data_IF_097331675148
#
_entry.id   IF_097331675148
#
_cell.length_a   1.000
_cell.length_b   1.000
_cell.length_c   1.000
_cell.angle_alpha   90.00
_cell.angle_beta   90.00
_cell.angle_gamma   90.00
#
_symmetry.space_group_name_H-M   'P 1'
#
loop_
_entity.id
_entity.type
_entity.pdbx_description
1 polymer ?
#
# COMPACT_ATOMS: atom_id res chain seq x y z
N UNK A 1 27.76 -13.46 -18.00
CA UNK A 1 26.64 -12.57 -18.75
C UNK A 1 25.99 -11.94 -17.34
N UNK A 2 25.93 -10.56 -17.11
CA UNK A 2 25.62 -10.17 -16.14
C UNK A 2 24.06 -9.72 -16.18
N UNK A 3 23.21 -9.91 -15.36
CA UNK A 3 22.16 -9.97 -15.30
C UNK A 3 21.52 -8.68 -14.15
N UNK A 4 21.22 -7.60 -15.32
CA UNK A 4 20.83 -6.25 -14.27
C UNK A 4 19.38 -6.36 -13.91
N UNK A 5 18.90 -5.94 -12.74
CA UNK A 5 17.62 -5.57 -12.38
C UNK A 5 17.41 -4.29 -12.76
N UNK A 6 16.48 -4.10 -13.88
CA UNK A 6 15.84 -2.68 -14.58
C UNK A 6 14.63 -2.06 -13.43
N UNK A 7 13.96 -2.35 -13.52
CA UNK A 7 13.04 -2.65 -12.39
C UNK A 7 12.10 -3.35 -11.61
N UNK A 8 11.85 -3.34 -10.48
CA UNK A 8 11.37 -4.10 -9.65
C UNK A 8 10.18 -3.54 -8.42
N UNK A 9 8.98 -4.23 -8.38
CA UNK A 9 8.17 -4.03 -7.34
C UNK A 9 7.73 -4.77 -6.93
N UNK A 10 6.85 -4.80 -5.36
CA UNK A 10 6.28 -5.51 -4.97
C UNK A 10 5.31 -4.95 -4.31
N UNK A 11 4.07 -6.02 -3.72
CA UNK A 11 3.09 -5.42 -2.90
C UNK A 11 1.68 -6.25 -2.96
N UNK A 12 0.61 -5.55 -2.31
CA UNK A 12 -0.76 -6.47 -2.56
C UNK A 12 -1.79 -5.98 -3.08
N UNK A 13 -2.16 -6.65 -4.13
CA UNK A 13 -3.58 -6.15 -5.33
C UNK A 13 -4.96 -7.07 -4.37
N UNK A 14 -5.80 -6.29 -4.81
CA UNK A 14 -7.23 -7.02 -4.28
C UNK A 14 -7.62 -6.83 -3.04
N UNK A 15 -7.30 -5.62 -2.55
CA UNK A 15 -7.48 -5.41 -1.30
C UNK A 15 -9.28 -4.46 -1.65
N UNK A 16 -9.98 -5.79 -0.92
CA UNK A 16 -11.08 -5.22 -1.17
C UNK A 16 -12.00 -4.96 0.41
N UNK A 17 -13.11 -3.62 0.31
CA UNK A 17 -13.37 -3.55 1.70
C UNK A 17 -14.31 -2.15 1.31
N UNK A 18 -15.19 -2.42 2.38
CA UNK A 18 -16.53 -1.89 2.59
C UNK A 18 -16.89 -0.81 3.60
N UNK A 19 -15.93 0.34 3.84
CA UNK A 19 -16.46 1.61 4.90
C UNK A 19 -17.78 1.88 4.98
N UNK A 20 -18.14 1.82 6.22
CA UNK A 20 -19.69 2.42 6.69
C UNK A 20 -19.08 3.40 7.18
N UNK A 21 -19.76 4.33 7.40
CA UNK A 21 -19.78 5.65 8.12
C UNK A 21 -21.23 5.81 8.91
N UNK A 22 -21.62 5.80 10.00
CA UNK A 22 -23.11 5.84 10.20
C UNK A 22 -22.94 7.34 11.50
N UNK A 23 -23.77 7.71 10.91
CA UNK A 23 -24.71 8.92 11.73
C UNK A 23 -26.51 8.83 12.59
N UNK A 24 -26.39 9.43 13.34
CA UNK A 24 -28.05 9.49 13.59
C UNK A 24 -28.97 8.89 12.57
N UNK A 25 -29.36 10.03 11.87
CA UNK A 25 -29.78 10.39 10.61
C UNK A 25 -29.56 9.42 9.39
N UNK A 26 -28.29 9.04 8.88
CA UNK A 26 -28.53 8.13 8.03
C UNK A 26 -27.35 7.54 7.73
N UNK A 27 -26.68 6.22 7.36
CA UNK A 27 -25.55 5.26 7.17
C UNK A 27 -25.00 5.66 5.24
N UNK A 28 -24.10 5.88 5.53
CA UNK A 28 -22.71 5.93 4.03
C UNK A 28 -21.92 4.73 3.89
N UNK A 29 -21.88 4.25 2.39
CA UNK A 29 -20.97 3.72 2.36
C UNK A 29 -20.19 3.88 1.23
N UNK A 30 -18.92 3.20 1.33
CA UNK A 30 -17.69 3.37 0.17
C UNK A 30 -17.09 2.18 -0.16
N UNK A 31 -17.38 1.03 -1.22
CA UNK A 31 -16.80 0.13 -1.76
C UNK A 31 -15.51 0.41 -1.99
N UNK A 32 -14.30 -0.24 -2.12
CA UNK A 32 -12.91 0.25 -2.71
C UNK A 32 -12.12 -0.83 -3.03
N UNK A 33 -11.47 -1.26 -4.13
CA UNK A 33 -10.34 -2.27 -3.98
C UNK A 33 -8.96 -1.14 -4.60
N UNK A 34 -8.37 -1.64 -3.77
CA UNK A 34 -6.50 -1.01 -3.30
C UNK A 34 -5.73 -2.23 -4.10
N UNK A 35 -5.00 -1.83 -5.34
CA UNK A 35 -3.89 -2.18 -5.43
C UNK A 35 -2.95 -1.09 -4.92
N UNK A 36 -1.75 -2.01 -3.81
CA UNK A 36 -0.53 -1.22 -3.38
C UNK A 36 0.32 -2.14 -3.91
N UNK A 37 1.63 -0.93 -4.77
CA UNK A 37 2.90 -1.66 -5.05
C UNK A 37 3.99 -0.45 -4.59
N UNK A 38 4.81 -1.38 -4.04
CA UNK A 38 6.38 -0.78 -3.41
C UNK A 38 7.56 -0.85 -4.04
N UNK A 39 8.05 0.05 -4.53
CA UNK A 39 9.47 0.01 -5.36
C UNK A 39 10.56 0.25 -4.70
N UNK A 40 11.89 -0.11 -4.30
CA UNK A 40 13.01 0.48 -3.58
C UNK A 40 14.00 -0.29 -4.09
N UNK A 41 15.17 1.08 -4.24
CA UNK A 41 16.62 0.09 -4.07
C UNK A 41 17.03 -0.96 -3.51
N UNK A 42 16.67 -1.25 -2.22
CA UNK A 42 17.10 -1.96 -0.98
C UNK A 42 16.68 -3.20 -1.31
N UNK A 43 14.78 -3.34 -1.66
CA UNK A 43 14.33 -4.40 -2.01
C UNK A 43 15.19 -5.36 -2.67
N UNK A 44 15.85 -5.19 -4.02
CA UNK A 44 16.71 -5.56 -5.11
C UNK A 44 17.25 -6.37 -4.63
N UNK A 45 18.04 -7.24 -3.02
CA UNK A 45 18.76 -7.98 -2.28
C UNK A 45 17.89 -9.23 -2.24
N UNK A 46 16.85 -9.21 -2.14
CA UNK A 46 15.53 -10.59 -2.20
C UNK A 46 15.57 -10.99 -3.23
N UNK A 47 16.08 -10.30 -4.65
CA UNK A 47 15.65 -10.98 -5.91
C UNK A 47 17.40 -11.21 -5.99
N UNK A 48 18.09 -10.86 -5.87
CA UNK A 48 20.00 -11.50 -5.91
C UNK A 48 20.30 -12.32 -5.00
N UNK A 49 19.97 -12.27 -3.49
CA UNK A 49 20.41 -12.85 -2.39
C UNK A 49 19.62 -13.53 -1.26
N UNK A 50 18.15 -13.12 -1.72
CA UNK A 50 16.97 -13.75 -1.18
C UNK A 50 16.81 -13.21 0.41
N UNK A 51 17.43 -11.88 0.70
CA UNK A 51 17.45 -11.28 2.32
C UNK A 51 16.55 -10.39 2.01
N UNK A 52 15.33 -10.60 3.12
CA UNK A 52 14.06 -10.07 3.07
C UNK A 52 14.16 -9.01 4.07
N UNK A 53 15.43 -8.64 4.95
CA UNK A 53 15.45 -7.74 5.69
C UNK A 53 14.69 -6.17 5.09
N UNK A 54 15.12 -6.12 3.82
CA UNK A 54 14.54 -4.76 3.53
C UNK A 54 12.83 -4.50 2.76
N UNK A 55 12.47 -6.30 2.82
CA UNK A 55 10.76 -6.56 2.12
C UNK A 55 9.97 -6.42 3.00
N UNK A 56 8.63 -5.80 2.63
CA UNK A 56 7.77 -5.21 3.41
C UNK A 56 6.71 -6.43 3.51
N UNK A 57 6.00 -6.83 4.21
CA UNK A 57 5.56 -8.55 3.89
C UNK A 57 4.00 -7.66 3.37
N UNK A 58 3.76 -8.39 2.17
CA UNK A 58 2.66 -8.08 1.74
C UNK A 58 1.46 -8.19 2.98
N UNK A 59 1.41 -9.00 3.46
CA UNK A 59 0.10 -9.26 4.65
C UNK A 59 0.17 -7.57 5.17
N UNK A 60 1.21 -7.14 5.73
CA UNK A 60 1.12 -6.20 6.63
C UNK A 60 0.85 -4.53 5.17
N UNK A 61 1.46 -4.81 4.52
CA UNK A 61 0.52 -4.20 3.43
C UNK A 61 -0.98 -4.09 3.75
N UNK A 62 -1.26 -5.29 3.37
CA UNK A 62 -3.23 -5.34 3.43
C UNK A 62 -3.50 -4.72 4.65
N UNK A 63 -2.72 -5.52 5.85
CA UNK A 63 -3.19 -4.96 7.13
C UNK A 63 -3.16 -3.08 7.16
N UNK A 64 -2.05 -2.75 6.78
CA UNK A 64 -2.21 -1.04 6.70
C UNK A 64 -3.42 -0.67 5.94
N UNK A 65 -3.60 -1.07 4.97
CA UNK A 65 -4.49 -0.18 3.91
C UNK A 65 -5.85 -0.63 4.85
N UNK A 66 -6.55 -1.32 5.70
CA UNK A 66 -7.46 -1.82 6.75
C UNK A 66 -7.30 -0.65 7.66
N UNK A 67 -5.91 -0.74 8.30
CA UNK A 67 -6.30 0.10 9.68
C UNK A 67 -6.25 1.58 9.16
N UNK A 68 -5.66 2.39 8.10
CA UNK A 68 -5.52 3.13 7.63
C UNK A 68 -7.01 3.77 7.33
N UNK A 69 -7.89 2.93 6.61
CA UNK A 69 -9.10 3.14 6.08
C UNK A 69 -10.04 3.17 7.73
N UNK A 70 -10.01 3.11 9.13
CA UNK A 70 -10.07 2.71 9.85
C UNK A 70 -10.28 4.12 10.64
N UNK A 71 -8.74 4.59 11.03
CA UNK A 71 -8.14 6.05 11.13
C UNK A 71 -8.82 6.94 10.60
N UNK A 72 -8.75 7.28 9.64
CA UNK A 72 -9.06 8.42 8.36
C UNK A 72 -10.06 8.01 7.83
N UNK A 73 -10.88 9.71 8.26
CA UNK A 73 -12.24 9.63 6.96
C UNK A 73 -11.91 10.53 6.09
N UNK A 74 -12.49 9.71 5.01
CA UNK A 74 -11.66 10.30 3.24
C UNK A 74 -12.85 10.40 2.56
N UNK A 75 -13.35 11.26 1.76
CA UNK A 75 -14.51 11.58 1.13
C UNK A 75 -14.59 11.03 -0.23
N UNK A 76 -13.13 10.47 -0.77
CA UNK A 76 -13.02 9.90 -2.28
C UNK A 76 -11.66 9.32 -2.36
N UNK A 77 -12.05 8.27 -3.07
CA UNK A 77 -10.80 7.29 -3.19
C UNK A 77 -8.95 7.68 -3.47
N UNK A 78 -9.05 9.33 -4.11
CA UNK A 78 -7.98 9.67 -4.36
C UNK A 78 -7.65 10.51 -3.21
N UNK A 79 -8.52 10.72 -2.12
CA UNK A 79 -8.13 11.10 -0.98
C UNK A 79 -7.32 10.04 0.20
N UNK A 80 -8.10 9.11 -0.05
CA UNK A 80 -7.70 7.41 0.54
C UNK A 80 -6.64 6.96 0.11
N UNK A 81 -6.35 7.07 -1.45
CA UNK A 81 -5.17 7.48 -1.85
C UNK A 81 -3.69 7.96 -1.75
N UNK A 82 -4.07 9.03 -1.43
CA UNK A 82 -3.12 10.02 -0.91
C UNK A 82 -2.54 9.51 0.48
N UNK A 83 -3.66 9.10 1.28
CA UNK A 83 -3.24 8.91 3.20
C UNK A 83 -2.28 7.22 3.06
N UNK A 84 -2.28 7.20 1.87
CA UNK A 84 -1.84 5.23 2.08
C UNK A 84 -0.54 5.62 1.16
N UNK A 85 -0.48 6.58 0.60
CA UNK A 85 1.27 7.22 -0.44
C UNK A 85 1.88 7.62 1.17
N UNK A 86 1.64 8.57 1.40
CA UNK A 86 2.06 9.26 2.97
C UNK A 86 2.24 8.05 3.87
N UNK A 87 1.33 7.12 4.41
CA UNK A 87 2.18 6.60 5.45
C UNK A 87 3.21 5.67 4.57
N UNK A 88 3.47 4.71 3.47
CA UNK A 88 4.01 4.11 2.83
C UNK A 88 5.49 5.15 2.23
N UNK A 89 5.51 6.07 2.12
CA UNK A 89 6.50 7.09 1.79
C UNK A 89 7.41 7.57 3.36
N UNK A 90 7.11 7.44 4.72
CA UNK A 90 7.73 7.80 5.49
C UNK A 90 7.82 6.60 6.53
N UNK A 91 6.89 5.31 6.61
CA UNK A 91 7.46 4.34 7.40
C UNK A 91 7.25 2.93 6.44
N UNK A 92 7.67 2.96 5.30
CA UNK A 92 7.99 1.52 4.72
C UNK A 92 9.63 1.82 4.23
N UNK A 93 10.33 0.46 4.65
CA UNK A 93 11.82 0.90 4.69
C UNK A 93 11.85 2.06 4.00
N UNK A 94 13.40 2.67 4.78
CA UNK A 94 13.59 3.97 4.44
C UNK A 94 13.48 4.96 3.34
N UNK A 95 13.39 4.01 1.68
CA UNK A 95 13.96 3.95 0.10
C UNK A 95 12.44 3.40 -0.24
N UNK A 96 11.10 3.37 0.47
CA UNK A 96 10.05 3.59 -1.22
C UNK A 96 9.74 4.16 -2.18
N UNK A 97 10.48 4.61 -3.42
CA UNK A 97 10.30 5.25 -4.04
C UNK A 97 9.49 5.34 -5.03
N UNK A 98 8.76 4.59 -5.46
CA UNK A 98 7.36 4.43 -6.22
C UNK A 98 6.04 4.05 -5.17
N UNK A 99 4.96 4.24 -5.62
CA UNK A 99 3.98 4.09 -4.73
C UNK A 99 2.77 3.94 -5.99
N UNK A 100 1.79 2.67 -6.76
CA UNK A 100 1.15 2.89 -7.62
C UNK A 100 -0.30 2.35 -6.28
N UNK A 101 -1.26 2.92 -6.67
CA UNK A 101 -2.61 2.91 -6.10
C UNK A 101 -3.53 3.02 -7.24
N UNK A 102 -4.78 1.74 -7.57
CA UNK A 102 -5.46 1.33 -8.51
C UNK A 102 -6.56 1.45 -6.93
N UNK A 103 -7.35 2.55 -7.35
CA UNK A 103 -8.73 1.98 -6.70
C UNK A 103 -9.78 2.54 -8.01
#
# INVERSE_FOLDING_TARGET
MVVKLVQHEHGKGRVRMLKVTRTPEKHSVIQLEAEVLLEGALAASAYYEGDNGHVLPTDSVKNTVWVLAKKHEFASLEDFGVILAQHFRHQAPRHCTSIIFKV
#
